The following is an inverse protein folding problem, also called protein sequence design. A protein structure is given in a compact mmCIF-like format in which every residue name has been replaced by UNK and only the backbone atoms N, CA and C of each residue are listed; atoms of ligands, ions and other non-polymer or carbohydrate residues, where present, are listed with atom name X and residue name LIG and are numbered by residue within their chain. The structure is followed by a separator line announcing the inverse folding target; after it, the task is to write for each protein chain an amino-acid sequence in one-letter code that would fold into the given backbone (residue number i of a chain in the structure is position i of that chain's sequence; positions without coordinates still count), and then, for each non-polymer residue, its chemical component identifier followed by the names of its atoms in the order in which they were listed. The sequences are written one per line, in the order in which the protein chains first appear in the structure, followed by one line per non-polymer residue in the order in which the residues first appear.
data_IF_847997963619
#
_entry.id   IF_847997963619
#
_cell.length_a   1.000
_cell.length_b   1.000
_cell.length_c   1.000
_cell.angle_alpha   90.00
_cell.angle_beta   90.00
_cell.angle_gamma   90.00
#
_symmetry.space_group_name_H-M   'P 1'
#
loop_
_entity.id
_entity.type
_entity.pdbx_description
1 polymer ?
#
# COMPACT_ATOMS: atom_id res chain seq x y z
N UNK A 1 1.22 -23.36 13.09
CA UNK A 1 2.61 -22.75 12.11
C UNK A 1 3.45 -24.17 11.33
N UNK A 2 3.27 -24.89 11.21
CA UNK A 2 3.50 -26.16 10.24
C UNK A 2 2.34 -26.17 9.06
N UNK A 3 0.93 -25.45 9.63
CA UNK A 3 0.09 -25.39 8.72
C UNK A 3 0.61 -24.70 7.51
N UNK A 4 1.05 -22.94 7.95
CA UNK A 4 1.34 -22.51 7.11
C UNK A 4 2.38 -22.50 6.26
N UNK A 5 3.65 -23.47 6.53
CA UNK A 5 4.53 -23.71 5.49
C UNK A 5 3.87 -25.16 4.61
N UNK A 6 3.11 -25.30 4.71
CA UNK A 6 2.48 -26.50 4.06
C UNK A 6 1.23 -26.25 2.93
N UNK A 7 0.92 -24.69 2.95
CA UNK A 7 0.53 -24.16 2.19
C UNK A 7 0.72 -23.88 0.92
N UNK A 8 0.53 -24.63 -0.34
CA UNK A 8 1.28 -24.07 -1.45
C UNK A 8 0.14 -23.28 -2.58
N UNK A 9 -1.08 -22.74 -1.61
CA UNK A 9 -1.90 -21.81 -2.37
C UNK A 9 -1.02 -19.89 -1.97
N UNK A 10 -1.59 -18.95 -2.27
CA UNK A 10 -1.42 -17.80 -2.15
C UNK A 10 -2.34 -17.64 -0.79
N UNK A 11 -1.63 -16.84 0.36
CA UNK A 11 -3.18 -16.68 1.67
C UNK A 11 -3.00 -15.41 1.85
N UNK A 12 -4.41 -14.77 1.78
CA UNK A 12 -4.94 -13.27 1.86
C UNK A 12 -5.60 -13.36 3.42
N UNK A 13 -4.05 -12.49 4.08
CA UNK A 13 -4.52 -12.30 5.94
C UNK A 13 -5.11 -10.56 5.99
N UNK A 14 -6.35 -10.38 6.29
CA UNK A 14 -6.72 -9.70 6.68
C UNK A 14 -6.60 -9.24 8.39
N UNK A 15 -5.67 -7.98 9.10
CA UNK A 15 -5.10 -7.61 9.97
C UNK A 15 -5.88 -6.66 10.43
N UNK A 16 -6.46 -6.67 11.88
CA UNK A 16 -7.02 -5.41 12.11
C UNK A 16 -6.58 -5.94 13.80
N UNK A 17 -5.70 -5.18 13.84
CA UNK A 17 -5.12 -5.22 15.30
C UNK A 17 -4.21 -3.85 15.79
N UNK A 18 -3.59 -3.42 16.85
CA UNK A 18 -2.82 -2.48 16.85
C UNK A 18 -1.85 -2.49 15.95
N UNK A 19 -1.04 -1.49 15.73
CA UNK A 19 0.06 -1.10 14.91
C UNK A 19 1.37 -1.95 15.57
N UNK A 20 1.36 -1.70 16.78
CA UNK A 20 2.50 -2.25 17.62
C UNK A 20 2.73 -3.72 17.46
N UNK A 21 1.30 -4.44 17.45
CA UNK A 21 0.81 -5.62 17.26
C UNK A 21 0.84 -6.59 15.80
N UNK A 22 0.69 -5.94 15.17
CA UNK A 22 0.43 -5.90 13.97
C UNK A 22 1.38 -6.30 13.20
N UNK A 23 2.75 -5.54 13.55
CA UNK A 23 4.08 -5.00 13.52
C UNK A 23 4.63 -6.16 13.53
N UNK A 24 4.59 -6.40 15.13
CA UNK A 24 5.31 -7.53 15.90
C UNK A 24 5.01 -8.95 14.69
N UNK A 25 3.42 -8.87 14.92
CA UNK A 25 2.87 -10.63 14.24
C UNK A 25 3.76 -10.69 13.11
N UNK A 26 3.63 -9.62 12.00
CA UNK A 26 4.22 -9.59 10.44
C UNK A 26 5.60 -10.36 10.64
N UNK A 27 6.06 -9.36 11.85
CA UNK A 27 7.75 -10.08 11.57
C UNK A 27 8.15 -11.27 12.33
N UNK A 28 7.06 -11.86 13.08
CA UNK A 28 7.09 -13.35 13.40
C UNK A 28 6.95 -14.20 12.56
N UNK A 29 5.76 -13.60 11.56
CA UNK A 29 5.41 -14.26 10.48
C UNK A 29 6.58 -14.40 9.20
N UNK A 30 7.33 -13.21 9.08
CA UNK A 30 8.44 -13.06 8.31
C UNK A 30 9.55 -13.91 8.92
N UNK A 31 10.23 -14.05 9.51
CA UNK A 31 11.00 -14.88 10.58
C UNK A 31 10.69 -16.43 10.21
N UNK A 32 9.73 -16.99 10.06
CA UNK A 32 9.13 -18.07 9.95
C UNK A 32 8.92 -18.69 8.96
N UNK A 33 8.53 -18.45 7.85
CA UNK A 33 8.21 -18.61 6.42
C UNK A 33 9.03 -17.99 5.61
N UNK A 34 10.22 -16.89 5.89
CA UNK A 34 11.09 -16.57 4.97
C UNK A 34 10.42 -14.58 4.67
N UNK A 35 10.88 -14.07 4.69
CA UNK A 35 11.25 -12.54 4.90
C UNK A 35 10.29 -12.64 2.96
N UNK A 36 11.42 -12.65 1.75
CA UNK A 36 10.49 -12.73 0.51
C UNK A 36 9.30 -13.55 0.26
N UNK A 37 8.75 -14.70 1.39
CA UNK A 37 7.60 -14.95 1.19
C UNK A 37 6.37 -14.54 1.49
N UNK A 38 6.33 -12.88 2.14
CA UNK A 38 5.30 -12.28 2.57
C UNK A 38 5.51 -11.18 2.02
N UNK A 39 4.45 -10.83 1.66
CA UNK A 39 4.17 -9.04 1.03
C UNK A 39 3.27 -8.58 2.00
N UNK A 40 3.51 -7.91 2.62
CA UNK A 40 2.66 -6.62 3.52
C UNK A 40 2.26 -5.31 2.32
N UNK A 41 0.60 -5.69 2.39
CA UNK A 41 -0.01 -4.41 1.75
C UNK A 41 -0.74 -3.55 3.17
N UNK A 42 -0.65 -2.34 2.66
CA UNK A 42 -0.75 -1.07 3.49
C UNK A 42 -1.97 -0.29 2.74
N UNK A 43 -3.24 -0.23 3.22
CA UNK A 43 -4.53 0.28 2.43
C UNK A 43 -4.91 2.13 2.81
N UNK A 44 -4.57 2.70 1.85
CA UNK A 44 -4.57 4.70 2.22
C UNK A 44 -5.98 5.07 1.84
N UNK A 45 -6.80 5.62 1.26
CA UNK A 45 -7.37 6.22 0.74
C UNK A 45 -6.04 6.98 -0.25
N UNK A 46 -6.83 7.45 -1.30
CA UNK A 46 -6.07 8.92 -1.61
C UNK A 46 -6.35 9.67 -1.57
N UNK A 47 -5.40 10.98 -1.55
CA UNK A 47 -5.90 12.53 -0.65
C UNK A 47 -5.26 12.11 0.49
N UNK A 48 -4.63 11.25 1.36
CA UNK A 48 -4.14 11.26 2.61
C UNK A 48 -3.38 12.32 2.74
N UNK A 49 -3.55 13.13 3.81
CA UNK A 49 -2.39 13.83 4.24
C UNK A 49 -0.78 13.53 4.59
N UNK A 50 0.15 14.07 4.51
CA UNK A 50 1.22 13.68 4.73
C UNK A 50 1.44 13.37 6.45
N UNK A 51 0.88 13.81 7.21
CA UNK A 51 0.68 13.48 8.62
C UNK A 51 0.46 12.36 8.92
N UNK A 52 -0.51 11.41 8.05
CA UNK A 52 -1.33 10.08 8.10
C UNK A 52 -0.20 9.37 7.60
N UNK A 53 0.12 9.85 6.33
CA UNK A 53 1.32 8.83 5.72
C UNK A 53 2.19 8.67 6.62
N UNK A 54 3.02 9.94 7.18
CA UNK A 54 4.05 9.70 8.13
C UNK A 54 3.73 9.00 9.34
N UNK A 55 2.68 9.06 9.82
CA UNK A 55 2.16 8.14 11.32
C UNK A 55 2.22 6.69 10.39
N UNK A 56 1.90 5.88 9.31
CA UNK A 56 2.18 4.83 8.77
C UNK A 56 3.31 4.34 8.48
N UNK A 57 3.79 5.62 8.05
CA UNK A 57 5.74 5.36 8.30
C UNK A 57 6.09 4.51 9.35
N UNK A 58 5.90 5.92 10.64
CA UNK A 58 6.48 5.52 11.65
C UNK A 58 6.33 3.97 12.36
N UNK A 59 5.08 3.12 11.91
CA UNK A 59 4.46 2.20 12.72
C UNK A 59 5.17 1.04 11.54
N UNK A 60 5.21 0.98 10.38
CA UNK A 60 5.37 -0.04 9.27
C UNK A 60 6.22 0.04 8.29
N UNK A 61 7.35 1.06 8.32
CA UNK A 61 8.08 1.63 7.34
C UNK A 61 9.24 0.31 7.14
N UNK A 62 9.60 -0.31 8.66
CA UNK A 62 10.77 -1.39 8.66
C UNK A 62 10.11 -2.57 7.78
N UNK A 63 8.85 -2.85 7.32
CA UNK A 63 8.19 -3.82 6.42
C UNK A 63 8.45 -3.58 5.12
N UNK A 64 9.20 -2.36 4.75
CA UNK A 64 8.94 -1.96 3.03
C UNK A 64 7.51 -2.67 2.55
N UNK A 65 6.70 -1.80 3.00
CA UNK A 65 5.22 -2.38 2.84
C UNK A 65 4.81 -1.70 1.00
N UNK A 66 4.31 -2.47 0.37
CA UNK A 66 3.34 -1.93 -1.05
C UNK A 66 2.35 -1.18 -0.32
N UNK A 67 2.09 0.19 -0.76
CA UNK A 67 0.45 0.65 -0.82
C UNK A 67 -0.40 0.50 -2.03
N UNK A 68 -1.41 0.31 -0.85
CA UNK A 68 -2.82 0.31 -2.06
C UNK A 68 -3.19 2.10 -2.16
N UNK A 69 -3.36 2.47 -2.75
CA UNK A 69 -4.16 3.64 -2.77
C UNK A 69 -6.12 3.50 -3.26
N UNK A 70 -6.71 3.59 -2.22
CA UNK A 70 -7.89 3.37 -2.51
C UNK A 70 -8.91 4.90 -3.19
N UNK A 71 -10.44 4.72 -2.80
CA UNK A 71 -10.97 5.78 -3.67
C UNK A 71 -10.35 6.60 -4.46
N UNK A 72 -9.84 6.15 -5.20
CA UNK A 72 -8.83 7.03 -6.54
C UNK A 72 -9.96 7.76 -7.65
N UNK A 73 -11.13 7.35 -7.22
CA UNK A 73 -12.40 8.12 -7.88
C UNK A 73 -13.09 9.15 -7.25
N UNK A 74 -12.79 9.44 -6.40
CA UNK A 74 -13.30 9.83 -5.40
C UNK A 74 -12.24 11.37 -4.98
N UNK A 75 -10.75 11.26 -4.77
CA UNK A 75 -9.98 11.92 -4.46
C UNK A 75 -8.85 11.71 -5.49
N UNK A 76 -7.78 12.84 -5.93
CA UNK A 76 -6.45 12.65 -6.28
C UNK A 76 -5.59 11.69 -5.20
N UNK A 77 -4.09 11.18 -5.62
CA UNK A 77 -2.74 11.03 -4.76
C UNK A 77 -2.13 12.21 -5.67
N UNK A 78 -2.09 13.31 -4.63
CA UNK A 78 -1.19 14.39 -4.71
C UNK A 78 0.19 13.88 -5.09
N UNK A 79 0.95 14.55 -5.70
CA UNK A 79 2.26 14.89 -5.73
C UNK A 79 3.19 14.97 -4.59
N UNK A 80 2.83 15.34 -3.33
CA UNK A 80 3.33 15.39 -1.97
C UNK A 80 2.39 14.30 -1.39
N UNK A 81 1.92 13.52 -1.55
CA UNK A 81 1.14 12.59 -1.14
C UNK A 81 2.33 11.49 -2.23
N UNK A 82 2.38 11.24 -3.26
CA UNK A 82 3.05 10.31 -3.28
C UNK A 82 4.58 10.48 -2.93
N UNK A 83 5.63 11.61 -2.95
CA UNK A 83 6.39 12.13 -2.52
C UNK A 83 6.72 11.41 -1.19
N UNK A 84 5.83 11.76 -0.17
CA UNK A 84 5.81 11.56 1.15
C UNK A 84 5.82 9.93 1.36
N UNK A 85 4.96 9.16 0.64
CA UNK A 85 5.24 7.33 0.36
C UNK A 85 6.54 7.21 -0.07
N UNK A 86 7.60 7.65 -0.80
CA UNK A 86 8.24 7.20 -1.26
C UNK A 86 9.00 7.45 -0.71
N UNK A 87 9.49 8.58 0.09
CA UNK A 87 10.01 8.76 1.30
C UNK A 87 10.50 7.62 2.41
N UNK A 88 9.51 7.08 2.69
CA UNK A 88 9.66 6.19 3.71
C UNK A 88 9.55 4.85 3.92
N UNK A 89 10.26 4.39 2.58
CA UNK A 89 10.25 3.26 2.35
C UNK A 89 9.13 2.27 1.86
N UNK A 90 8.21 3.10 1.40
CA UNK A 90 6.68 2.24 1.40
C UNK A 90 7.28 2.62 -0.78
N UNK A 91 6.76 1.58 -1.34
CA UNK A 91 6.56 1.02 -2.68
C UNK A 91 4.94 1.41 -3.02
N UNK A 92 4.64 1.73 -4.10
CA UNK A 92 2.85 1.82 -4.70
C UNK A 92 3.04 0.68 -5.31
N UNK A 93 2.00 0.16 -5.38
CA UNK A 93 1.21 -1.14 -5.64
C UNK A 93 0.18 -0.99 -6.61
N UNK A 94 -0.77 -0.14 -5.83
CA UNK A 94 -2.16 -0.69 -6.60
C UNK A 94 -3.20 0.26 -6.05
N UNK A 95 -3.88 1.07 -7.26
CA UNK A 95 -4.86 1.90 -7.07
C UNK A 95 -6.66 1.27 -7.91
N UNK A 96 -7.09 1.50 -6.70
CA UNK A 96 -8.67 1.46 -6.86
C UNK A 96 -9.63 2.37 -6.59
N UNK A 97 -10.36 2.44 -7.26
CA UNK A 97 -12.02 3.25 -6.86
C UNK A 97 -12.46 2.84 -6.37
N UNK A 98 -13.88 3.42 -5.54
CA UNK A 98 -15.07 2.91 -4.80
C UNK A 98 -15.60 1.85 -5.13
N UNK A 99 -15.94 2.20 -7.12
CA UNK A 99 -17.13 1.00 -7.81
C UNK A 99 -16.16 0.34 -8.29
N UNK A 100 -16.62 -1.37 -7.73
CA UNK A 100 -16.00 -2.47 -8.61
C UNK A 100 -14.99 -2.58 -8.38
N UNK A 101 -14.54 -2.71 -7.04
CA UNK A 101 -13.15 -3.28 -6.67
C UNK A 101 -12.02 -3.83 -8.07
N UNK A 102 -12.94 -5.01 -8.53
CA UNK A 102 -12.04 -5.60 -9.01
C UNK A 102 -12.34 -5.37 -10.78
N UNK A 103 -12.86 -4.44 -10.90
CA UNK A 103 -12.85 -3.78 -12.21
C UNK A 103 -12.24 -2.40 -12.41
N UNK A 104 -11.79 -2.21 -11.00
CA UNK A 104 -10.96 -0.50 -10.80
C UNK A 104 -9.44 -0.86 -10.66
N UNK A 105 -9.37 -2.05 -10.49
CA UNK A 105 -7.99 -2.24 -9.56
C UNK A 105 -7.09 -2.05 -10.91
N UNK A 106 -6.77 -1.07 -10.80
CA UNK A 106 -4.77 -0.93 -11.31
C UNK A 106 -3.55 -1.28 -11.08
N UNK A 107 -2.83 -1.67 -11.69
CA UNK A 107 -1.39 -2.65 -10.83
C UNK A 107 -0.70 -1.38 -11.43
N UNK A 108 0.29 -0.87 -10.53
CA UNK A 108 0.92 0.45 -10.84
C UNK A 108 2.31 0.09 -11.84
N UNK A 109 2.55 0.33 -12.26
CA UNK A 109 3.80 0.58 -13.32
C UNK A 109 4.17 1.95 -13.45
N UNK A 110 5.53 1.97 -13.69
CA UNK A 110 6.25 3.09 -14.51
C UNK A 110 5.27 4.09 -15.36
N UNK A 111 4.80 3.51 -16.44
CA UNK A 111 3.83 3.90 -17.25
C UNK A 111 2.10 4.02 -16.96
N UNK A 112 1.69 3.50 -16.14
CA UNK A 112 0.61 3.99 -15.46
C UNK A 112 0.63 5.39 -14.49
N UNK A 113 2.03 5.19 -13.62
CA UNK A 113 2.40 6.32 -13.02
C UNK A 113 2.64 7.43 -13.72
N UNK A 114 3.42 7.43 -14.72
CA UNK A 114 3.79 8.74 -15.45
C UNK A 114 2.59 9.23 -15.95
N UNK A 115 1.67 8.47 -16.80
CA UNK A 115 0.25 9.18 -17.14
C UNK A 115 -0.63 9.89 -16.51
N UNK A 116 -0.56 9.07 -14.95
CA UNK A 116 -1.41 9.48 -13.91
C UNK A 116 -0.60 10.69 -13.02
N UNK A 117 0.89 10.95 -13.23
CA UNK A 117 0.88 12.40 -12.96
C UNK A 117 0.96 13.48 -13.82
N UNK A 118 0.84 12.93 -15.15
CA UNK A 118 0.69 14.24 -16.07
C UNK A 118 -0.68 14.12 -16.43
N UNK A 119 -1.93 13.52 -16.50
CA UNK A 119 -3.20 13.73 -16.01
C UNK A 119 -3.11 15.00 -14.60
N UNK A 120 -2.78 14.19 -13.54
CA UNK A 120 -3.02 14.75 -12.33
C UNK A 120 -2.18 16.67 -12.46
N UNK A 121 -1.10 16.40 -13.31
CA UNK A 121 -0.58 17.80 -12.79
C UNK A 121 -1.40 18.79 -13.97
N UNK A 122 -2.15 18.33 -14.74
CA UNK A 122 -3.20 19.17 -15.95
C UNK A 122 -4.26 19.85 -15.18
N UNK A 123 -4.83 18.63 -14.35
CA UNK A 123 -6.07 19.29 -13.43
C UNK A 123 -5.53 20.20 -12.24
N UNK A 124 -4.45 20.29 -12.03
CA UNK A 124 -3.73 21.37 -10.53
C UNK A 124 -3.31 22.28 -11.54
N UNK A 125 -3.77 22.88 -12.88
CA UNK A 125 -3.19 24.07 -13.71
C UNK A 125 -4.39 24.96 -14.13
N UNK A 126 -5.80 24.08 -13.48
CA UNK A 126 -7.14 24.66 -14.21
C UNK A 126 -7.35 25.09 -12.60
#
# INVERSE_FOLDING_TARGET
VKKLLEIEQKVVVDVCTEPAEALKTINALKSRVGAKQVLTVLISPAGSSKHYIKKLAKSFGSLKPLIACTKTDENMVSPEEFSTITSHNFSIGYFTGTKSILKSLSFVNQSFLAQYLKESMISFSQ
#
